data_IF_354973936659
#
_entry.id   IF_354973936659
#
_cell.length_a   1.000
_cell.length_b   1.000
_cell.length_c   1.000
_cell.angle_alpha   90.00
_cell.angle_beta   90.00
_cell.angle_gamma   90.00
#
_symmetry.space_group_name_H-M   'P 1'
#
loop_
_entity.id
_entity.type
_entity.pdbx_description
1 polymer ?
#
# COMPACT_ATOMS: atom_id res chain seq x y z
N UNK A 1 -23.49 -3.78 -5.09
CA UNK A 1 -22.64 -3.19 -5.56
C UNK A 1 -22.87 -3.58 -7.06
N UNK A 2 -22.59 -2.51 -8.12
CA UNK A 2 -22.25 -2.22 -9.43
C UNK A 2 -20.99 -2.20 -9.74
N UNK A 3 -20.03 -2.98 -10.15
CA UNK A 3 -18.90 -3.05 -10.43
C UNK A 3 -18.42 -2.54 -11.82
N UNK A 4 -17.84 -1.59 -12.09
CA UNK A 4 -17.06 -1.12 -13.65
C UNK A 4 -16.03 -1.25 -13.62
N UNK A 5 -15.04 -0.86 -14.69
CA UNK A 5 -13.65 -0.67 -14.91
C UNK A 5 -13.35 0.76 -15.08
N UNK A 6 -14.08 1.51 -15.25
CA UNK A 6 -13.51 2.82 -14.70
C UNK A 6 -14.57 3.70 -14.93
N UNK A 7 -14.26 4.78 -14.18
CA UNK A 7 -15.29 6.25 -13.77
C UNK A 7 -16.28 6.67 -14.54
N UNK A 8 -15.45 6.79 -16.15
CA UNK A 8 -17.48 6.82 -17.12
C UNK A 8 -18.57 6.19 -17.06
N UNK A 9 -18.03 4.76 -17.43
CA UNK A 9 -18.84 3.93 -17.50
C UNK A 9 -19.79 3.78 -16.01
N UNK A 10 -19.10 3.65 -15.01
CA UNK A 10 -19.85 3.79 -13.44
C UNK A 10 -20.74 5.05 -13.11
N UNK A 11 -20.35 6.14 -13.60
CA UNK A 11 -21.13 7.50 -13.68
C UNK A 11 -22.31 7.12 -14.61
N UNK A 12 -22.35 7.00 -16.19
CA UNK A 12 -22.85 6.86 -17.27
C UNK A 12 -24.25 6.02 -16.74
N UNK A 13 -23.77 4.67 -16.38
CA UNK A 13 -24.20 3.27 -16.06
C UNK A 13 -25.62 4.04 -14.81
N UNK A 14 -25.26 4.67 -13.69
CA UNK A 14 -26.05 5.33 -12.84
C UNK A 14 -26.75 5.75 -12.90
N UNK A 15 -26.65 6.58 -13.89
CA UNK A 15 -27.34 7.83 -14.46
C UNK A 15 -28.47 7.61 -15.36
N UNK A 16 -28.18 6.79 -16.49
CA UNK A 16 -28.74 5.85 -17.54
C UNK A 16 -30.08 5.31 -16.40
N UNK A 17 -29.45 3.90 -16.04
CA UNK A 17 -30.36 3.17 -15.27
C UNK A 17 -30.76 3.51 -14.00
N UNK A 18 -30.52 4.61 -13.49
CA UNK A 18 -31.30 5.16 -12.34
C UNK A 18 -32.41 5.31 -12.24
N UNK A 19 -33.27 6.21 -13.40
CA UNK A 19 -34.27 6.25 -13.16
C UNK A 19 -35.46 5.23 -13.45
N UNK A 20 -34.93 3.89 -14.08
CA UNK A 20 -35.43 2.76 -13.81
C UNK A 20 -35.87 2.45 -13.00
N UNK A 21 -34.48 2.38 -11.70
CA UNK A 21 -34.17 1.63 -10.35
C UNK A 21 -35.22 2.42 -9.15
N UNK A 22 -35.23 3.69 -9.75
CA UNK A 22 -36.11 4.78 -8.72
C UNK A 22 -37.45 4.88 -8.92
N UNK A 23 -38.10 4.34 -10.43
CA UNK A 23 -39.23 3.81 -10.36
C UNK A 23 -39.64 2.99 -9.50
N UNK A 24 -39.27 1.88 -9.43
CA UNK A 24 -39.24 0.92 -8.69
C UNK A 24 -38.69 1.10 -7.06
N UNK A 25 -38.48 2.36 -6.40
CA UNK A 25 -38.79 2.62 -5.27
C UNK A 25 -37.50 2.16 -4.52
N UNK A 26 -36.25 2.26 -5.39
CA UNK A 26 -34.95 1.97 -5.27
C UNK A 26 -33.96 2.96 -5.35
N UNK A 27 -32.96 3.67 -4.35
CA UNK A 27 -32.15 4.26 -4.25
C UNK A 27 -30.86 4.34 -5.05
N UNK A 28 -30.26 4.74 -6.19
CA UNK A 28 -28.78 5.12 -6.24
C UNK A 28 -28.41 5.91 -6.54
N UNK A 29 -26.81 5.79 -5.87
CA UNK A 29 -25.87 6.24 -6.12
C UNK A 29 -24.46 5.88 -6.94
N UNK A 30 -23.51 6.80 -7.21
CA UNK A 30 -22.31 6.63 -7.51
C UNK A 30 -20.80 7.27 -6.71
N UNK A 31 -20.43 6.12 -6.12
CA UNK A 31 -19.37 6.63 -5.04
C UNK A 31 -18.26 7.25 -6.20
N UNK A 32 -17.82 7.21 -7.75
CA UNK A 32 -16.88 8.17 -8.72
C UNK A 32 -17.59 9.39 -9.06
N UNK A 33 -18.34 9.79 -8.28
CA UNK A 33 -18.89 11.09 -8.40
C UNK A 33 -18.96 12.12 -7.03
N UNK A 34 -18.81 11.34 -5.77
CA UNK A 34 -17.79 11.40 -4.66
C UNK A 34 -16.49 11.47 -4.37
N UNK A 35 -16.45 12.55 -3.93
CA UNK A 35 -14.64 12.55 -3.07
C UNK A 35 -14.07 11.22 -1.86
N UNK A 36 -13.23 10.68 -2.09
CA UNK A 36 -13.15 9.50 -1.32
C UNK A 36 -13.24 9.77 0.27
N UNK A 37 -13.35 11.14 1.01
CA UNK A 37 -13.51 10.84 2.55
C UNK A 37 -14.31 11.81 2.79
N UNK A 38 -15.32 12.14 1.74
CA UNK A 38 -16.93 12.99 1.72
C UNK A 38 -17.74 11.88 2.59
N UNK A 39 -18.65 12.66 3.34
CA UNK A 39 -19.97 12.39 3.73
C UNK A 39 -20.82 11.86 2.59
N UNK A 40 -20.73 12.61 1.78
CA UNK A 40 -21.64 12.49 0.35
C UNK A 40 -21.13 10.71 -0.11
N UNK A 41 -20.15 10.50 0.24
CA UNK A 41 -19.23 9.03 -0.85
C UNK A 41 -19.61 7.83 0.57
N UNK A 42 -19.97 8.77 1.68
CA UNK A 42 -20.61 7.60 2.80
C UNK A 42 -22.04 7.16 2.58
N UNK A 43 -22.85 8.31 2.35
CA UNK A 43 -24.31 8.46 2.01
C UNK A 43 -24.73 7.07 0.71
N UNK A 44 -23.81 7.59 -0.25
CA UNK A 44 -23.76 6.84 -1.28
C UNK A 44 -23.34 5.44 -1.20
N UNK A 45 -22.73 4.69 -0.36
CA UNK A 45 -22.62 3.27 0.32
C UNK A 45 -24.52 3.07 0.94
N UNK A 46 -25.05 4.32 1.65
CA UNK A 46 -26.31 3.55 1.73
C UNK A 46 -27.34 3.33 0.84
N UNK A 47 -27.19 3.82 -0.20
CA UNK A 47 -28.23 3.50 -1.67
C UNK A 47 -28.61 2.24 -1.91
N UNK A 48 -29.30 1.86 -2.22
CA UNK A 48 -30.05 0.55 -2.71
C UNK A 48 -29.11 -0.22 -3.35
N UNK A 49 -28.76 0.60 -4.27
CA UNK A 49 -27.77 0.11 -5.46
C UNK A 49 -26.68 1.46 -6.06
N UNK A 50 -25.62 0.92 -5.62
CA UNK A 50 -24.55 1.74 -5.69
C UNK A 50 -23.12 0.80 -6.23
N UNK A 51 -23.10 1.91 -7.85
CA UNK A 51 -22.72 1.89 -8.89
C UNK A 51 -21.33 2.90 -8.49
N UNK A 52 -19.75 1.86 -9.12
CA UNK A 52 -18.53 2.20 -8.69
C UNK A 52 -17.73 1.29 -9.56
N UNK A 53 -16.13 1.98 -9.58
CA UNK A 53 -15.13 1.18 -10.23
C UNK A 53 -14.53 0.62 -9.22
N UNK A 54 -14.31 -0.90 -9.81
CA UNK A 54 -13.20 -1.48 -9.03
C UNK A 54 -12.23 -1.38 -8.05
N UNK A 55 -11.27 -0.30 -8.88
CA UNK A 55 -10.23 0.49 -7.83
C UNK A 55 -10.96 1.31 -6.64
N UNK A 56 -12.35 2.03 -7.11
CA UNK A 56 -12.67 2.63 -5.78
C UNK A 56 -12.99 1.75 -4.37
N UNK A 57 -13.88 1.03 -5.29
CA UNK A 57 -14.21 0.07 -4.18
C UNK A 57 -12.91 -0.41 -3.33
N UNK A 58 -12.33 -1.30 -4.07
CA UNK A 58 -11.14 -1.76 -3.54
C UNK A 58 -10.85 -0.58 -2.01
N UNK A 59 -10.32 0.45 -2.99
CA UNK A 59 -9.55 1.55 -2.00
C UNK A 59 -10.64 1.90 -1.17
N UNK A 60 -11.55 1.80 -1.07
CA UNK A 60 -12.85 2.12 -0.13
C UNK A 60 -12.79 1.10 0.94
N UNK A 61 -12.24 0.10 0.62
CA UNK A 61 -12.48 -1.39 1.67
C UNK A 61 -11.02 -1.11 2.32
N UNK A 62 -10.15 -0.82 1.72
CA UNK A 62 -8.58 -0.86 2.52
C UNK A 62 -8.74 -0.05 3.46
N UNK A 63 -9.21 1.81 2.73
CA UNK A 63 -9.59 2.63 3.28
C UNK A 63 -10.59 2.58 5.03
N UNK A 64 -11.22 1.60 4.90
CA UNK A 64 -12.06 0.65 6.04
C UNK A 64 -11.56 -0.42 7.13
N UNK A 65 -10.29 -0.80 6.22
CA UNK A 65 -9.74 -1.70 7.30
C UNK A 65 -8.77 -0.74 8.30
N UNK A 66 -8.35 0.49 8.05
CA UNK A 66 -7.80 1.42 8.66
C UNK A 66 -8.23 2.06 9.49
N UNK A 67 -9.18 1.86 9.54
CA UNK A 67 -10.38 3.11 10.53
C UNK A 67 -10.02 2.22 12.39
N UNK A 68 -10.03 3.26 13.42
CA UNK A 68 -9.90 2.29 14.34
C UNK A 68 -11.38 2.96 14.94
N UNK A 69 -12.54 3.38 14.62
CA UNK A 69 -14.08 3.49 14.87
C UNK A 69 -15.24 3.17 13.67
N UNK A 70 -16.26 2.46 14.05
CA UNK A 70 -17.15 1.77 13.46
C UNK A 70 -18.01 2.61 12.65
N UNK A 71 -17.85 3.91 13.20
CA UNK A 71 -18.67 5.24 12.61
C UNK A 71 -17.69 5.93 11.11
N UNK A 72 -16.87 5.35 11.27
CA UNK A 72 -15.98 6.33 10.27
C UNK A 72 -15.94 5.40 8.97
N UNK A 73 -16.28 4.06 9.33
CA UNK A 73 -16.52 3.03 7.86
C UNK A 73 -17.30 3.60 6.98
N UNK A 74 -17.38 3.36 5.45
CA UNK A 74 -17.63 3.88 4.27
C UNK A 74 -18.66 2.73 3.92
N UNK A 75 -18.16 1.35 3.49
CA UNK A 75 -18.92 0.63 3.58
C UNK A 75 -19.65 0.00 4.53
N UNK A 76 -21.03 -0.53 4.09
CA UNK A 76 -21.79 -1.41 4.67
C UNK A 76 -21.63 -3.13 4.23
N UNK A 77 -22.41 -3.65 5.11
CA UNK A 77 -21.72 -5.68 4.54
C UNK A 77 -22.00 -5.35 3.25
N UNK A 78 -21.28 -6.33 2.83
CA UNK A 78 -20.94 -7.12 1.14
C UNK A 78 -21.98 -7.91 1.18
N UNK A 79 -23.58 -7.41 1.28
CA UNK A 79 -24.63 -7.95 0.53
C UNK A 79 -24.63 -9.05 -1.03
N UNK A 80 -24.68 -7.78 -2.07
CA UNK A 80 -24.22 -8.24 -3.42
C UNK A 80 -24.02 -7.50 -4.25
N UNK A 81 -23.05 -8.70 -5.23
CA UNK A 81 -22.65 -7.24 -6.23
C UNK A 81 -22.70 -8.05 -7.47
N UNK A 82 -22.66 -7.47 -8.99
CA UNK A 82 -22.56 -7.07 -9.80
C UNK A 82 -21.38 -7.29 -10.32
N UNK A 83 -20.48 -7.62 -11.06
CA UNK A 83 -19.22 -7.51 -11.84
C UNK A 83 -19.37 -7.34 -13.20
N UNK A 84 -19.08 -6.16 -13.88
CA UNK A 84 -19.57 -6.67 -15.33
C UNK A 84 -18.09 -5.67 -15.86
N UNK A 85 -17.30 -6.34 -17.08
CA UNK A 85 -15.94 -6.88 -17.90
C UNK A 85 -15.58 -7.43 -16.85
N UNK A 86 -15.51 -8.77 -16.16
CA UNK A 86 -14.87 -9.50 -15.42
C UNK A 86 -13.62 -10.16 -15.80
N UNK A 87 -13.61 -10.26 -16.89
CA UNK A 87 -12.45 -10.58 -17.77
C UNK A 87 -11.81 -9.46 -17.37
N UNK A 88 -11.36 -8.41 -17.78
CA UNK A 88 -10.54 -7.37 -17.55
C UNK A 88 -10.30 -6.91 -16.01
N UNK A 89 -11.46 -7.25 -14.85
CA UNK A 89 -11.08 -7.07 -13.90
C UNK A 89 -10.43 -8.61 -13.05
N UNK A 90 -11.00 -9.77 -13.48
CA UNK A 90 -10.57 -10.41 -12.77
C UNK A 90 -9.51 -11.69 -13.24
N UNK A 91 -9.52 -11.29 -14.38
CA UNK A 91 -8.25 -11.83 -15.12
C UNK A 91 -7.27 -11.14 -15.81
N UNK A 92 -7.18 -10.04 -16.64
CA UNK A 92 -5.81 -9.02 -16.92
C UNK A 92 -5.25 -8.08 -15.96
N UNK A 93 -5.75 -7.65 -15.19
CA UNK A 93 -5.72 -6.74 -13.73
C UNK A 93 -5.85 -7.54 -12.74
N UNK A 94 -6.37 -8.24 -12.92
CA UNK A 94 -6.17 -9.45 -11.32
C UNK A 94 -5.49 -9.42 -10.20
N UNK A 95 -3.66 -9.06 -10.97
CA UNK A 95 -2.45 -8.81 -10.16
C UNK A 95 -2.19 -7.79 -10.11
N UNK A 96 -3.09 -6.94 -10.38
CA UNK A 96 -2.93 -5.62 -10.25
C UNK A 96 -3.16 -5.03 -8.51
N UNK A 97 -2.01 -4.35 -7.38
CA UNK A 97 -2.17 -4.25 -6.36
C UNK A 97 -2.62 -3.28 -6.37
N UNK A 98 -3.81 -2.76 -5.01
CA UNK A 98 -4.32 -1.59 -5.08
C UNK A 98 -3.26 -1.29 -3.68
N UNK A 99 -2.81 0.19 -3.89
CA UNK A 99 -1.63 0.56 -2.68
C UNK A 99 -2.29 2.12 -2.13
N UNK A 100 -2.32 1.91 -0.78
CA UNK A 100 -2.36 3.26 -0.14
C UNK A 100 -1.47 3.47 0.39
N UNK A 101 -0.47 4.87 0.03
CA UNK A 101 0.63 5.30 0.20
C UNK A 101 0.56 6.44 0.93
N UNK A 102 1.40 7.38 1.65
CA UNK A 102 1.42 8.76 1.82
C UNK A 102 2.64 8.70 2.68
N UNK A 103 3.60 9.89 2.27
CA UNK A 103 4.77 10.06 1.98
C UNK A 103 5.05 10.03 3.51
N UNK A 104 6.14 9.24 3.96
CA UNK A 104 6.59 9.07 5.27
C UNK A 104 6.80 10.11 5.58
N UNK A 105 6.65 10.85 6.99
CA UNK A 105 7.55 11.32 7.59
C UNK A 105 8.62 11.41 8.42
N UNK A 106 8.94 10.50 7.60
CA UNK A 106 10.82 9.74 8.05
C UNK A 106 11.42 11.07 7.46
N UNK A 107 12.90 11.24 8.54
CA UNK A 107 13.67 12.52 8.38
C UNK A 107 14.63 11.75 7.61
N UNK A 108 14.89 12.25 5.94
CA UNK A 108 15.74 11.46 5.07
C UNK A 108 17.40 11.63 5.53
N UNK A 109 17.40 12.39 6.97
CA UNK A 109 18.86 12.17 7.40
C UNK A 109 19.26 11.05 8.20
N UNK A 110 18.39 10.32 8.64
CA UNK A 110 17.95 8.98 9.46
C UNK A 110 18.41 7.95 8.07
N UNK A 111 17.54 7.58 7.13
CA UNK A 111 18.43 6.71 5.97
C UNK A 111 19.58 7.20 5.78
N UNK A 112 20.10 8.18 5.52
CA UNK A 112 21.77 8.26 5.18
C UNK A 112 22.75 7.84 6.16
N UNK A 113 21.92 8.36 7.52
CA UNK A 113 22.93 7.87 8.87
C UNK A 113 23.08 6.81 8.92
N UNK A 114 21.48 5.61 8.73
CA UNK A 114 21.56 4.29 8.96
C UNK A 114 22.39 3.28 7.43
N UNK A 115 22.07 4.19 6.61
CA UNK A 115 23.40 3.61 5.05
C UNK A 115 25.22 3.80 6.13
N UNK A 116 25.32 4.88 5.99
CA UNK A 116 26.82 5.04 6.28
C UNK A 116 27.36 3.87 7.95
N UNK A 117 25.97 3.95 8.57
CA UNK A 117 26.27 2.51 9.49
C UNK A 117 26.75 0.99 8.87
N UNK A 118 25.51 1.07 8.32
CA UNK A 118 25.64 -0.71 7.47
C UNK A 118 26.91 -0.70 6.94
N UNK A 119 27.17 0.18 6.37
CA UNK A 119 29.07 0.67 5.23
C UNK A 119 29.59 0.30 6.14
N UNK A 120 29.86 0.19 7.55
CA UNK A 120 30.74 -0.09 8.22
C UNK A 120 30.65 -1.96 8.74
N UNK A 121 29.72 -2.36 8.61
CA UNK A 121 30.05 -3.86 8.74
C UNK A 121 30.07 -4.41 7.50
N UNK A 122 30.96 -5.59 8.51
CA UNK A 122 31.36 -6.68 7.59
C UNK A 122 30.87 -8.01 7.52
N UNK A 123 31.24 -9.11 6.79
CA UNK A 123 30.53 -10.03 6.48
C UNK A 123 30.41 -11.12 7.74
N UNK A 124 31.19 -10.52 8.69
CA UNK A 124 30.67 -11.17 10.21
C UNK A 124 29.74 -10.93 10.92
N UNK A 125 29.57 -9.46 10.55
CA UNK A 125 28.53 -8.80 11.40
C UNK A 125 26.65 -9.19 11.09
N UNK A 126 26.98 -10.13 9.75
CA UNK A 126 25.45 -10.06 9.33
C UNK A 126 25.29 -11.51 8.47
N UNK A 127 24.43 -12.35 8.65
CA UNK A 127 23.96 -13.48 7.92
C UNK A 127 22.55 -13.00 6.87
N UNK A 128 23.42 -13.26 5.48
CA UNK A 128 22.04 -13.03 4.05
C UNK A 128 21.52 -14.67 3.86
N UNK A 129 20.39 -14.73 3.91
CA UNK A 129 19.56 -15.53 3.10
C UNK A 129 19.33 -15.29 1.63
N UNK A 130 20.13 -15.35 0.94
CA UNK A 130 19.40 -14.75 -0.84
C UNK A 130 18.24 -15.51 -1.21
N UNK A 131 17.71 -16.55 -0.59
CA UNK A 131 15.96 -17.78 -0.90
C UNK A 131 15.42 -16.95 -0.40
N UNK A 132 15.47 -16.43 0.54
CA UNK A 132 13.96 -15.87 1.37
C UNK A 132 14.20 -13.95 1.43
N UNK A 133 15.40 -13.64 0.68
CA UNK A 133 15.79 -12.31 0.56
C UNK A 133 15.24 -11.71 2.37
N UNK A 134 16.47 -12.22 3.01
CA UNK A 134 16.35 -11.61 3.93
C UNK A 134 17.94 -11.45 4.86
N UNK A 135 18.22 -10.70 5.55
CA UNK A 135 19.67 -10.24 5.74
C UNK A 135 18.93 -10.18 7.51
N UNK A 136 20.26 -10.80 8.65
CA UNK A 136 20.11 -10.44 9.90
C UNK A 136 21.37 -10.18 10.57
N UNK A 137 21.43 -9.43 11.85
CA UNK A 137 22.57 -9.26 12.25
C UNK A 137 22.81 -10.45 12.99
N UNK A 138 24.41 -10.70 13.19
CA UNK A 138 25.07 -11.73 14.28
C UNK A 138 24.83 -10.84 15.55
N UNK A 139 25.18 -11.76 16.74
CA UNK A 139 24.79 -11.18 18.21
C UNK A 139 26.91 -10.11 17.99
N UNK A 140 27.90 -10.45 16.98
CA UNK A 140 28.52 -9.14 16.97
C UNK A 140 28.04 -8.18 16.00
N UNK A 141 27.41 -8.28 15.61
CA UNK A 141 26.80 -7.20 14.41
C UNK A 141 26.02 -5.93 15.11
N UNK A 142 25.21 -6.94 16.18
CA UNK A 142 24.04 -6.45 17.28
C UNK A 142 24.66 -5.61 17.90
N UNK A 143 25.96 -6.07 18.80
CA UNK A 143 27.09 -5.13 19.78
C UNK A 143 27.91 -4.37 18.85
N UNK A 144 28.08 -4.41 17.75
CA UNK A 144 28.68 -3.14 17.03
C UNK A 144 27.95 -2.47 16.89
N UNK A 145 26.42 -2.28 16.35
CA UNK A 145 25.53 -1.29 15.92
C UNK A 145 25.01 -0.65 17.21
N UNK A 146 25.19 -1.10 18.34
CA UNK A 146 24.73 -0.98 19.77
C UNK A 146 25.82 0.31 20.34
N UNK A 147 27.11 -0.16 20.05
CA UNK A 147 28.21 0.76 20.26
C UNK A 147 28.45 2.17 19.37
N UNK A 148 28.31 1.96 18.41
CA UNK A 148 28.27 3.38 17.21
C UNK A 148 26.95 3.72 17.31
N UNK A 149 25.47 3.46 17.79
CA UNK A 149 24.51 4.37 17.92
C UNK A 149 24.45 4.94 19.28
N UNK A 150 25.48 4.02 20.64
CA UNK A 150 25.40 4.57 21.63
C UNK A 150 24.23 4.32 22.32
N UNK A 151 23.43 3.10 22.37
CA UNK A 151 22.16 2.48 22.80
C UNK A 151 22.62 1.21 23.41
N UNK A 152 22.11 0.72 24.60
CA UNK A 152 21.98 -0.72 24.65
C UNK A 152 20.86 -1.61 24.60
N UNK A 153 20.80 -2.25 24.11
CA UNK A 153 19.43 -3.88 23.63
C UNK A 153 19.01 -3.09 22.69
N UNK A 154 19.50 -3.36 21.82
CA UNK A 154 18.80 -2.36 20.33
C UNK A 154 17.43 -3.49 20.10
N UNK A 155 17.13 -4.15 20.31
CA UNK A 155 15.94 -5.27 19.97
C UNK A 155 14.80 -4.72 21.28
N UNK A 156 14.74 -3.42 22.34
CA UNK A 156 13.67 -3.00 23.04
C UNK A 156 12.75 -2.19 22.09
N UNK A 157 11.50 -2.05 22.67
CA UNK A 157 10.33 -1.07 22.06
C UNK A 157 10.50 -0.31 22.07
N UNK A 158 11.24 0.93 22.59
CA UNK A 158 11.72 1.43 22.50
C UNK A 158 12.56 2.38 21.45
N UNK A 159 13.74 1.29 20.84
CA UNK A 159 14.48 1.09 19.88
C UNK A 159 14.27 0.69 18.81
N UNK A 160 12.49 0.27 18.57
CA UNK A 160 12.02 -0.28 16.77
C UNK A 160 12.42 1.18 15.65
N UNK A 161 12.38 1.84 16.00
CA UNK A 161 12.82 2.49 14.60
C UNK A 161 14.18 2.95 14.07
N UNK A 162 15.56 2.63 15.57
CA UNK A 162 16.44 2.38 14.97
C UNK A 162 16.92 0.79 13.96
N UNK A 163 16.03 -0.31 14.56
CA UNK A 163 16.18 -1.54 14.12
C UNK A 163 15.44 -1.15 12.77
N UNK A 164 14.45 -0.95 12.30
CA UNK A 164 13.55 -0.75 11.43
C UNK A 164 14.83 0.13 10.23
N UNK A 165 15.11 1.01 10.80
CA UNK A 165 16.26 2.04 9.73
C UNK A 165 17.39 0.57 9.27
N UNK A 166 17.99 -0.05 10.20
CA UNK A 166 19.17 -0.95 10.22
C UNK A 166 19.01 -1.83 9.21
N UNK A 167 17.62 -2.52 9.49
CA UNK A 167 17.03 -3.70 8.41
C UNK A 167 17.01 -2.92 7.10
N UNK A 168 16.75 -2.02 7.18
CA UNK A 168 16.70 -1.35 5.70
C UNK A 168 17.42 -0.99 5.07
N UNK A 169 18.70 -0.19 5.91
CA UNK A 169 19.74 -0.36 5.24
C UNK A 169 20.47 -1.58 4.79
N UNK A 170 20.72 -2.61 5.84
CA UNK A 170 21.32 -3.57 5.03
C UNK A 170 20.77 -4.54 4.26
N UNK A 171 19.19 -4.51 4.04
CA UNK A 171 18.68 -5.06 3.27
C UNK A 171 19.12 -4.36 1.75
N UNK A 172 19.18 -3.07 1.87
CA UNK A 172 19.49 -2.02 0.43
C UNK A 172 21.11 -2.55 -0.08
N UNK A 173 22.08 -2.75 1.55
CA UNK A 173 23.23 -2.44 0.67
C UNK A 173 23.84 -4.15 0.44
N UNK A 174 22.96 -5.39 0.63
CA UNK A 174 22.98 -6.44 0.52
C UNK A 174 22.39 -7.58 -0.21
N UNK A 175 20.91 -6.91 -0.77
CA UNK A 175 20.04 -7.80 -1.12
C UNK A 175 19.62 -6.93 -2.60
N UNK A 176 19.91 -5.82 -2.77
CA UNK A 176 19.50 -4.75 -3.96
C UNK A 176 20.71 -4.55 -4.53
N UNK A 177 21.07 -5.12 -5.95
CA UNK A 177 22.33 -4.81 -6.88
C UNK A 177 21.97 -3.44 -7.54
N UNK A 178 22.13 -2.47 -7.71
CA UNK A 178 22.37 -1.84 -8.70
C UNK A 178 22.52 -2.54 -10.36
N UNK A 179 22.04 -2.35 -11.18
CA UNK A 179 22.30 -3.04 -12.50
C UNK A 179 21.15 -4.20 -12.88
N UNK A 180 20.55 -4.50 -11.10
CA UNK A 180 19.48 -5.81 -11.52
C UNK A 180 18.36 -6.03 -10.71
N UNK A 181 18.38 -5.18 -9.59
CA UNK A 181 16.97 -4.95 -8.89
C UNK A 181 16.95 -3.26 -8.82
N UNK A 182 17.43 -2.12 -9.50
CA UNK A 182 17.37 -1.29 -9.89
C UNK A 182 18.28 -0.41 -10.26
N UNK A 183 17.83 0.28 -11.70
CA UNK A 183 19.18 1.41 -12.76
C UNK A 183 19.07 2.67 -11.97
N UNK A 184 20.12 3.56 -11.99
CA UNK A 184 20.08 5.06 -12.01
C UNK A 184 19.96 5.49 -13.04
N UNK A 185 19.33 6.24 -13.76
CA UNK A 185 18.99 7.31 -14.82
C UNK A 185 20.39 8.30 -14.95
N UNK A 186 20.12 9.18 -15.77
CA UNK A 186 21.56 10.01 -16.48
C UNK A 186 21.25 11.10 -15.29
N UNK A 187 20.23 11.23 -15.05
CA UNK A 187 19.49 12.51 -14.21
C UNK A 187 19.72 11.98 -12.48
N UNK A 188 19.73 10.79 -12.47
CA UNK A 188 20.17 10.39 -10.87
C UNK A 188 18.84 9.72 -10.32
N UNK A 189 18.05 9.86 -11.37
CA UNK A 189 16.46 8.82 -10.76
C UNK A 189 16.84 7.29 -10.61
N UNK A 190 16.31 6.74 -9.51
CA UNK A 190 16.42 5.58 -9.40
C UNK A 190 15.12 4.63 -9.60
N UNK A 191 14.94 3.57 -10.40
CA UNK A 191 14.04 2.91 -11.25
C UNK A 191 14.34 1.62 -10.87
N UNK A 192 13.24 1.05 -10.47
CA UNK A 192 13.19 -0.76 -9.57
C UNK A 192 13.30 -1.23 -10.89
N UNK A 193 13.77 -2.16 -11.33
CA UNK A 193 13.40 -3.94 -12.26
C UNK A 193 12.73 -4.24 -11.62
N UNK A 194 11.00 -4.10 -11.78
CA UNK A 194 10.49 -5.23 -11.81
C UNK A 194 10.47 -6.84 -12.78
N UNK A 195 11.13 -7.78 -11.85
CA UNK A 195 11.22 -9.18 -12.50
C UNK A 195 9.58 -9.63 -12.73
N UNK A 196 9.34 -9.37 -14.02
CA UNK A 196 8.15 -10.01 -14.39
C UNK A 196 8.67 -11.42 -15.08
#
# INVERSE_FOLDING_TARGET
HVVTVNDYLAKRDSEWMGPLYMFHGLSVDCIDKHQPNSDARRQAYLADITFGTNNEFGFDYLRDNMVNEIQLLRQRELNFAIVDEVDSILIDEARTPLIISAPAADNPDSYLQFAKLAAQLKSEDFEVDEKRRSVVLTDEGIDKVEKMLGMKNLYKPEHSRAVYHMDQALRAQTLFKRDKDYVVTNDGEVIIVDEH
#
